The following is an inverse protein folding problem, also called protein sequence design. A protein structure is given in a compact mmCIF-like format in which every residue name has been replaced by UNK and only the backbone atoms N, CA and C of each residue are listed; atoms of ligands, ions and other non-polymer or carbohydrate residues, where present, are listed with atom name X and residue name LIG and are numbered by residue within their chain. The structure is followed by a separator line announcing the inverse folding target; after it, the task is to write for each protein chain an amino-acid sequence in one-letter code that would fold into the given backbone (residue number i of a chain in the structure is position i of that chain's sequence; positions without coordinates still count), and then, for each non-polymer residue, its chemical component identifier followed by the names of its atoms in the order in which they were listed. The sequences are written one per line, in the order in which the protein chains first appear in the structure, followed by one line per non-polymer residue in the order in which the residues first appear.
data_IF_606935627109
#
_entry.id   IF_606935627109
#
_cell.length_a   1.000
_cell.length_b   1.000
_cell.length_c   1.000
_cell.angle_alpha   90.00
_cell.angle_beta   90.00
_cell.angle_gamma   90.00
#
_symmetry.space_group_name_H-M   'P 1'
#
loop_
_entity.id
_entity.type
_entity.pdbx_description
1 polymer ?
#
# COMPACT_ATOMS: atom_id res chain seq x y z
N UNK A 1 25.30 -14.90 5.60
CA UNK A 1 26.32 -14.02 4.31
C UNK A 1 25.43 -13.20 3.76
N UNK A 2 25.33 -11.55 4.25
CA UNK A 2 26.74 -10.89 4.97
C UNK A 2 26.49 -10.90 5.89
N UNK A 3 27.08 -11.04 7.28
CA UNK A 3 27.92 -9.98 8.06
C UNK A 3 28.56 -9.18 7.46
N UNK A 4 28.11 -7.90 6.87
CA UNK A 4 28.55 -6.77 6.45
C UNK A 4 28.35 -6.20 7.75
N UNK A 5 29.87 -6.05 8.38
CA UNK A 5 30.02 -5.40 10.05
C UNK A 5 29.42 -4.07 9.33
N UNK A 6 28.15 -3.46 10.25
CA UNK A 6 28.46 -1.88 10.11
C UNK A 6 29.15 -1.42 10.41
N UNK A 7 29.33 -0.35 9.08
CA UNK A 7 30.66 0.79 9.34
C UNK A 7 29.85 1.40 9.59
N UNK A 8 29.74 2.65 10.62
CA UNK A 8 29.17 3.99 10.61
C UNK A 8 30.28 4.82 10.12
N UNK A 9 29.55 5.98 9.46
CA UNK A 9 29.45 7.20 8.65
C UNK A 9 31.25 7.84 9.73
N UNK A 10 32.32 8.18 8.51
CA UNK A 10 33.19 8.78 9.25
C UNK A 10 32.65 10.17 10.55
N UNK A 11 32.63 10.89 11.44
CA UNK A 11 32.76 11.98 12.21
C UNK A 11 33.93 12.99 12.43
N UNK A 12 33.91 14.00 12.49
CA UNK A 12 34.69 14.82 12.91
C UNK A 12 35.08 14.67 14.27
N UNK A 13 36.69 15.15 14.34
CA UNK A 13 36.95 14.77 16.23
C UNK A 13 36.32 15.34 17.25
N UNK A 14 35.67 16.61 16.96
CA UNK A 14 34.97 17.45 17.82
C UNK A 14 33.28 17.73 17.39
N UNK A 15 32.35 17.14 18.42
CA UNK A 15 31.73 17.23 18.96
C UNK A 15 30.71 18.57 18.93
N UNK A 16 29.40 18.90 18.24
CA UNK A 16 28.82 20.08 18.18
C UNK A 16 27.60 19.96 19.12
N UNK A 17 27.35 20.77 19.82
CA UNK A 17 25.65 20.93 20.49
C UNK A 17 24.79 20.95 20.15
N UNK A 18 23.91 19.44 20.29
CA UNK A 18 22.70 20.02 18.88
C UNK A 18 21.59 18.89 20.29
N UNK A 19 20.57 19.88 19.93
CA UNK A 19 19.33 19.23 21.46
C UNK A 19 18.73 18.15 20.25
N UNK A 20 18.42 17.19 20.85
CA UNK A 20 17.40 15.86 20.02
C UNK A 20 16.78 15.80 19.49
N UNK A 21 15.30 17.13 20.30
CA UNK A 21 14.26 17.52 19.18
C UNK A 21 14.73 18.49 18.01
N UNK A 22 15.87 19.55 18.43
CA UNK A 22 16.86 20.43 16.81
C UNK A 22 17.01 19.43 15.77
N UNK A 23 17.75 18.42 16.27
CA UNK A 23 18.24 17.15 15.33
C UNK A 23 17.27 16.69 14.80
N UNK A 24 16.12 16.41 15.10
CA UNK A 24 15.09 15.24 14.73
C UNK A 24 14.18 16.32 13.33
N UNK A 25 13.84 17.36 13.81
CA UNK A 25 12.80 18.67 12.57
C UNK A 25 14.51 18.95 11.21
N UNK A 26 15.48 19.27 11.97
CA UNK A 26 16.86 19.41 10.70
C UNK A 26 16.61 18.22 10.02
N UNK A 27 16.36 17.00 10.67
CA UNK A 27 16.81 15.73 9.62
C UNK A 27 15.28 15.83 8.67
N UNK A 28 14.34 15.90 9.56
CA UNK A 28 13.11 15.37 8.62
C UNK A 28 12.91 15.92 7.57
N UNK A 29 13.58 17.46 7.91
CA UNK A 29 13.69 18.57 6.73
C UNK A 29 14.60 18.11 5.60
N UNK A 30 15.37 17.64 5.79
CA UNK A 30 16.51 16.80 4.78
C UNK A 30 16.09 15.89 3.60
N UNK A 31 14.99 15.26 5.01
CA UNK A 31 14.00 14.26 4.61
C UNK A 31 12.72 14.59 3.12
N UNK A 32 12.64 16.13 3.33
CA UNK A 32 11.29 16.44 2.31
C UNK A 32 11.92 16.70 1.32
N UNK A 33 13.38 16.90 1.08
CA UNK A 33 13.70 17.10 -0.48
C UNK A 33 13.87 16.19 -1.17
N UNK A 34 13.79 15.03 -0.32
CA UNK A 34 14.34 13.41 -1.46
C UNK A 34 13.01 12.56 -1.31
N UNK A 35 12.37 12.61 -0.17
CA UNK A 35 11.25 11.72 -0.20
C UNK A 35 9.96 12.20 0.02
N UNK A 36 8.85 11.22 -0.36
CA UNK A 36 7.46 11.78 -0.13
C UNK A 36 7.03 11.53 1.18
N UNK A 37 6.14 12.83 1.33
CA UNK A 37 5.23 13.07 2.62
C UNK A 37 4.86 12.02 3.71
N UNK A 38 4.66 11.10 3.09
CA UNK A 38 4.11 10.19 3.90
C UNK A 38 5.53 9.24 4.19
N UNK A 39 6.21 9.22 3.97
CA UNK A 39 8.02 8.78 4.06
C UNK A 39 8.35 9.20 5.52
N UNK A 40 8.08 10.43 5.11
CA UNK A 40 8.77 11.72 6.22
C UNK A 40 7.89 11.79 7.00
N UNK A 41 6.47 11.24 7.56
CA UNK A 41 5.29 11.46 8.45
C UNK A 41 5.59 9.86 9.18
N UNK A 42 5.95 8.69 8.15
CA UNK A 42 6.52 7.02 9.12
C UNK A 42 8.06 7.75 9.89
N UNK A 43 8.64 8.38 9.00
CA UNK A 43 10.26 8.72 9.86
C UNK A 43 10.02 9.47 11.32
N UNK A 44 9.19 10.29 11.48
CA UNK A 44 8.50 10.94 12.88
C UNK A 44 7.94 10.58 13.51
N UNK A 45 7.62 9.55 13.02
CA UNK A 45 6.67 8.42 13.90
C UNK A 45 7.65 7.28 14.62
N UNK A 46 8.42 7.34 13.98
CA UNK A 46 9.31 5.87 14.55
C UNK A 46 10.23 6.54 15.13
N UNK A 47 11.25 7.68 15.27
CA UNK A 47 12.05 8.57 15.85
C UNK A 47 11.77 9.08 16.53
N UNK A 48 10.08 10.19 17.17
CA UNK A 48 10.09 10.57 18.15
C UNK A 48 9.81 10.00 19.41
N UNK A 49 9.65 9.00 19.08
CA UNK A 49 9.19 8.20 20.69
C UNK A 49 10.68 7.88 21.37
N UNK A 50 12.37 7.71 20.50
CA UNK A 50 13.19 8.03 20.99
C UNK A 50 13.79 9.32 21.19
N UNK A 51 12.82 10.27 20.77
CA UNK A 51 13.62 11.71 21.46
C UNK A 51 13.11 12.02 22.00
N UNK A 52 11.97 11.66 22.34
CA UNK A 52 10.77 12.11 23.84
C UNK A 52 11.51 11.35 24.84
N UNK A 53 11.95 10.13 24.82
CA UNK A 53 12.78 9.18 25.35
C UNK A 53 14.30 9.68 26.26
N UNK A 54 14.73 10.69 25.08
CA UNK A 54 15.98 11.06 25.60
C UNK A 54 15.42 11.87 26.47
N UNK A 55 14.71 13.03 26.19
CA UNK A 55 14.98 14.21 26.58
C UNK A 55 13.61 14.12 28.23
N UNK A 56 12.76 13.35 28.11
CA UNK A 56 12.04 13.48 29.36
C UNK A 56 12.55 11.98 30.15
N UNK A 57 12.63 10.96 29.92
CA UNK A 57 13.10 9.82 30.84
C UNK A 57 14.68 9.87 31.04
N UNK A 58 16.02 10.40 30.09
CA UNK A 58 17.64 10.25 30.45
C UNK A 58 17.74 11.68 30.83
N UNK A 59 16.80 12.62 30.14
CA UNK A 59 17.52 14.54 30.88
C UNK A 59 18.46 14.39 29.71
N UNK A 60 18.22 13.99 28.89
CA UNK A 60 19.14 14.22 27.42
C UNK A 60 18.76 15.63 26.55
N UNK A 61 19.41 17.21 27.09
CA UNK A 61 18.98 17.70 26.28
C UNK A 61 20.50 18.33 24.90
N UNK A 62 21.38 17.06 24.55
CA UNK A 62 22.84 17.57 24.46
C UNK A 62 22.89 16.02 23.72
N UNK A 63 22.90 15.73 22.32
CA UNK A 63 23.07 14.62 21.85
C UNK A 63 25.00 14.20 21.66
N UNK A 64 25.57 15.33 22.22
CA UNK A 64 26.98 14.74 22.74
C UNK A 64 27.14 13.78 23.85
N UNK A 65 25.87 14.23 24.57
CA UNK A 65 25.93 13.09 26.29
C UNK A 65 25.41 11.91 25.48
N UNK A 66 24.44 11.80 24.19
CA UNK A 66 24.32 10.31 23.89
C UNK A 66 25.55 8.93 24.01
N UNK A 67 25.11 7.99 24.60
CA UNK A 67 26.07 6.41 24.34
C UNK A 67 25.01 5.16 24.57
N UNK A 68 25.63 4.36 23.77
CA UNK A 68 24.98 3.09 23.70
C UNK A 68 24.29 2.79 24.90
N UNK A 69 24.31 2.91 26.29
CA UNK A 69 23.59 2.62 27.50
C UNK A 69 22.24 2.73 27.48
N UNK A 70 22.11 4.53 26.53
CA UNK A 70 21.15 5.44 26.73
C UNK A 70 20.13 4.25 25.28
N UNK A 71 20.80 3.38 24.38
CA UNK A 71 20.01 3.31 23.51
C UNK A 71 19.54 1.25 23.94
N UNK A 72 20.47 0.82 24.47
CA UNK A 72 20.37 -0.30 25.32
C UNK A 72 18.99 -0.26 26.39
N UNK A 73 18.93 0.89 26.98
CA UNK A 73 18.16 1.03 27.72
C UNK A 73 16.23 1.35 26.79
N UNK A 74 16.48 2.20 25.48
CA UNK A 74 15.07 2.10 24.50
C UNK A 74 14.84 1.24 24.41
N UNK A 75 15.85 0.33 23.71
CA UNK A 75 15.57 -1.08 23.15
C UNK A 75 15.22 -1.92 24.15
N UNK A 76 15.35 -1.95 25.33
CA UNK A 76 14.69 -3.22 26.24
C UNK A 76 13.23 -2.90 26.85
N UNK A 77 12.98 -1.11 26.65
CA UNK A 77 11.91 -0.52 27.12
C UNK A 77 10.44 -1.27 25.94
N UNK A 78 11.15 -0.96 24.65
CA UNK A 78 10.87 -1.21 23.42
C UNK A 78 9.47 -2.79 23.41
N UNK A 79 10.89 -3.77 24.16
CA UNK A 79 10.82 -4.83 24.03
C UNK A 79 9.78 -5.24 24.96
N UNK A 80 10.22 -4.99 26.52
CA UNK A 80 9.38 -5.42 27.52
C UNK A 80 7.92 -4.53 27.69
N UNK A 81 7.82 -3.79 27.03
CA UNK A 81 6.17 -3.00 26.82
C UNK A 81 5.33 -3.94 26.10
N UNK A 82 5.66 -5.47 25.51
CA UNK A 82 4.56 -6.42 25.76
C UNK A 82 4.03 -6.76 24.48
N UNK A 83 4.01 -5.41 23.55
CA UNK A 83 3.05 -5.57 22.28
C UNK A 83 3.74 -5.32 20.68
N UNK A 84 4.91 -4.87 20.35
CA UNK A 84 5.50 -5.02 19.62
C UNK A 84 6.06 -5.79 18.71
N UNK A 85 5.19 -5.92 17.72
CA UNK A 85 5.81 -6.86 16.53
C UNK A 85 7.06 -6.82 15.84
N UNK A 86 7.85 -8.02 16.04
CA UNK A 86 9.68 -7.77 15.51
C UNK A 86 9.62 -6.90 14.74
N UNK A 87 9.04 -7.04 13.38
CA UNK A 87 9.02 -6.65 12.26
C UNK A 87 8.63 -5.25 12.15
N UNK A 88 7.76 -4.76 13.23
CA UNK A 88 7.36 -2.69 13.66
C UNK A 88 8.71 -2.62 14.53
N UNK A 89 9.19 -3.01 15.29
CA UNK A 89 10.25 -2.71 15.89
C UNK A 89 11.72 -2.75 15.00
N UNK A 90 12.21 -3.88 14.54
CA UNK A 90 13.35 -3.79 13.25
C UNK A 90 13.07 -2.43 12.63
N UNK A 91 11.85 -2.17 11.76
CA UNK A 91 11.95 -0.93 10.89
C UNK A 91 12.04 0.53 12.09
N UNK A 92 11.69 0.94 13.43
CA UNK A 92 11.41 1.43 14.17
C UNK A 92 13.07 1.85 14.51
N UNK A 93 14.04 0.84 15.13
CA UNK A 93 15.24 1.01 15.24
C UNK A 93 16.29 1.05 13.76
N UNK A 94 15.64 0.91 12.84
CA UNK A 94 16.89 1.28 11.50
C UNK A 94 16.37 2.60 11.15
N UNK A 95 14.88 2.63 11.41
CA UNK A 95 15.08 4.42 11.13
C UNK A 95 15.78 4.85 12.43
N UNK A 96 15.77 5.11 13.66
CA UNK A 96 16.61 5.70 14.59
C UNK A 96 17.91 5.81 14.14
N UNK A 97 18.74 4.32 13.07
CA UNK A 97 19.67 4.10 13.21
C UNK A 97 19.90 5.31 11.78
N UNK A 98 19.47 5.64 11.22
CA UNK A 98 19.36 6.22 9.95
C UNK A 98 19.43 8.03 10.59
N UNK A 99 18.63 8.50 11.78
CA UNK A 99 18.85 9.67 12.28
C UNK A 99 19.98 9.53 13.13
N UNK A 100 20.80 8.71 13.44
CA UNK A 100 22.01 8.77 14.41
C UNK A 100 23.20 8.97 13.13
N UNK A 101 22.99 8.45 11.77
CA UNK A 101 23.61 8.49 11.16
C UNK A 101 23.76 9.59 10.56
N UNK A 102 22.75 10.86 10.44
CA UNK A 102 22.86 11.94 10.07
C UNK A 102 23.15 12.85 11.63
N UNK A 103 22.95 12.76 12.62
CA UNK A 103 23.84 13.14 13.79
C UNK A 103 25.03 12.82 13.98
N UNK A 104 25.84 12.06 13.20
CA UNK A 104 27.41 11.82 13.45
C UNK A 104 27.60 12.45 12.00
N UNK A 105 27.31 12.39 11.19
CA UNK A 105 27.65 13.41 9.90
C UNK A 105 27.24 15.06 10.18
N UNK A 106 26.38 15.19 11.08
CA UNK A 106 26.54 16.65 11.62
C UNK A 106 27.15 16.85 12.88
N UNK A 107 28.32 16.45 13.23
CA UNK A 107 29.27 16.21 14.75
C UNK A 107 28.59 16.37 15.69
N UNK A 108 27.04 15.91 16.02
CA UNK A 108 26.26 16.06 16.88
C UNK A 108 26.40 14.87 17.71
N UNK A 109 26.31 13.70 16.75
CA UNK A 109 26.46 12.13 18.27
C UNK A 109 28.23 11.19 17.84
N UNK A 110 28.46 10.92 18.60
CA UNK A 110 29.63 9.90 18.65
C UNK A 110 29.66 8.68 17.83
N UNK A 111 30.57 8.56 16.51
CA UNK A 111 30.38 7.56 15.68
C UNK A 111 30.11 6.32 16.02
N UNK A 112 30.61 6.12 17.58
CA UNK A 112 30.53 4.25 18.31
C UNK A 112 29.01 4.00 18.43
N UNK A 113 28.31 4.97 18.80
CA UNK A 113 26.40 5.27 18.86
C UNK A 113 25.65 4.45 17.84
N UNK A 114 26.02 4.93 16.79
CA UNK A 114 25.18 4.04 15.78
C UNK A 114 25.35 2.22 15.13
N UNK A 115 26.40 2.17 15.32
CA UNK A 115 26.59 0.59 15.48
C UNK A 115 26.15 -0.07 16.69
N UNK A 116 25.93 0.70 17.76
CA UNK A 116 25.58 -0.07 19.39
C UNK A 116 23.74 -0.09 19.02
N UNK A 117 22.98 0.03 18.14
CA UNK A 117 22.08 -0.64 17.92
C UNK A 117 21.38 -1.46 17.60
N UNK A 118 20.96 -2.65 18.29
CA UNK A 118 21.02 -3.91 18.11
C UNK A 118 19.61 -3.60 16.94
N UNK A 119 19.73 -4.20 16.01
CA UNK A 119 18.61 -4.42 14.91
C UNK A 119 17.66 -5.84 14.74
N UNK A 120 16.50 -6.18 15.40
CA UNK A 120 16.59 -7.69 15.19
C UNK A 120 16.68 -7.77 13.71
N UNK A 121 16.90 -9.42 13.65
CA UNK A 121 17.15 -9.62 12.18
C UNK A 121 15.73 -10.23 11.82
N UNK A 122 15.18 -9.70 11.23
CA UNK A 122 13.93 -10.46 10.30
C UNK A 122 13.79 -11.00 9.25
N UNK A 123 13.99 -12.28 9.05
CA UNK A 123 13.73 -13.11 7.60
C UNK A 123 13.07 -13.07 6.55
N UNK A 124 13.35 -12.77 5.32
CA UNK A 124 11.82 -12.25 4.23
C UNK A 124 10.68 -13.31 4.82
N UNK A 125 10.82 -13.97 5.19
CA UNK A 125 9.65 -14.81 5.52
C UNK A 125 8.77 -14.43 6.79
N UNK A 126 9.20 -14.32 7.69
CA UNK A 126 8.48 -13.19 8.97
C UNK A 126 7.92 -12.40 8.77
N UNK A 127 9.08 -11.44 7.54
CA UNK A 127 7.90 -10.17 7.40
C UNK A 127 6.89 -10.48 6.21
N UNK A 128 6.81 -11.17 5.77
CA UNK A 128 5.09 -12.05 4.92
C UNK A 128 4.08 -11.97 5.91
N UNK A 129 3.32 -10.86 5.79
CA UNK A 129 1.64 -11.74 6.50
C UNK A 129 0.66 -12.37 5.53
N UNK A 130 0.25 -13.20 5.35
CA UNK A 130 -0.13 -14.73 5.07
C UNK A 130 -1.16 -14.13 5.06
N UNK A 131 -1.79 -13.60 6.17
CA UNK A 131 -3.26 -13.45 5.74
C UNK A 131 -3.58 -12.45 5.14
N UNK A 132 -5.12 -12.91 3.93
CA UNK A 132 -5.19 -12.63 2.79
C UNK A 132 -6.61 -12.21 2.76
N UNK A 133 -7.64 -11.69 1.92
CA UNK A 133 -9.06 -11.92 1.76
C UNK A 133 -9.30 -13.15 1.13
N UNK A 134 -9.69 -14.58 1.43
CA UNK A 134 -10.47 -15.55 0.75
C UNK A 134 -11.00 -15.77 -0.41
N UNK A 135 -10.47 -15.91 -1.38
CA UNK A 135 -11.20 -15.82 -2.78
C UNK A 135 -13.24 -16.06 -2.41
N UNK A 136 -13.47 -16.44 -1.48
CA UNK A 136 -15.16 -16.95 -1.61
C UNK A 136 -15.44 -15.76 -0.85
N UNK A 137 -14.67 -15.09 0.01
CA UNK A 137 -15.10 -13.97 1.09
C UNK A 137 -15.22 -13.06 -0.35
N UNK A 138 -14.52 -13.05 -0.57
CA UNK A 138 -14.14 -11.55 -1.60
C UNK A 138 -15.65 -11.80 -3.10
N UNK A 139 -15.78 -13.00 -3.16
CA UNK A 139 -16.87 -12.84 -4.47
C UNK A 139 -18.52 -12.63 -3.63
N UNK A 140 -18.39 -13.35 -2.26
CA UNK A 140 -19.61 -13.25 -1.44
C UNK A 140 -20.03 -11.35 -1.00
N UNK A 141 -19.03 -10.70 -0.74
CA UNK A 141 -18.82 -9.38 -0.66
C UNK A 141 -19.52 -8.79 -1.58
N UNK A 142 -18.61 -9.31 -3.17
CA UNK A 142 -18.88 -8.29 -4.97
C UNK A 142 -20.42 -8.60 -4.97
N UNK A 143 -21.19 -10.15 -4.46
CA UNK A 143 -22.18 -10.59 -5.02
C UNK A 143 -23.32 -9.84 -3.70
N UNK A 144 -23.16 -9.26 -3.01
CA UNK A 144 -23.81 -8.79 -2.32
C UNK A 144 -23.96 -7.11 -2.21
N UNK A 145 -22.52 -6.30 -2.27
CA UNK A 145 -22.51 -4.78 -3.04
C UNK A 145 -23.16 -4.77 -4.41
N UNK A 146 -23.33 -6.50 -5.48
CA UNK A 146 -24.22 -6.14 -7.05
C UNK A 146 -25.58 -5.74 -6.29
N UNK A 147 -26.08 -6.28 -5.34
CA UNK A 147 -27.63 -6.99 -5.25
C UNK A 147 -28.54 -6.08 -4.76
N UNK A 148 -27.27 -5.10 -3.18
CA UNK A 148 -27.78 -4.64 -2.36
C UNK A 148 -27.30 -3.48 -2.78
N UNK A 149 -26.47 -2.92 -3.49
CA UNK A 149 -25.44 -1.13 -3.05
C UNK A 149 -25.12 -1.22 -4.43
N UNK A 150 -25.86 -1.71 -5.42
CA UNK A 150 -24.91 -1.71 -7.29
C UNK A 150 -24.97 -0.09 -7.71
N UNK A 151 -23.76 -0.37 -8.16
CA UNK A 151 -22.84 0.82 -8.51
C UNK A 151 -22.45 1.98 -7.09
N UNK A 152 -22.60 1.31 -6.12
CA UNK A 152 -22.24 2.50 -4.97
C UNK A 152 -20.75 2.57 -4.74
N UNK A 153 -19.92 3.45 -4.37
CA UNK A 153 -18.68 3.90 -4.25
C UNK A 153 -18.03 2.61 -3.69
N UNK A 154 -18.66 2.24 -2.43
CA UNK A 154 -18.21 1.05 -1.98
C UNK A 154 -18.11 -0.34 -2.68
N UNK A 155 -19.26 -0.47 -3.78
CA UNK A 155 -18.82 -1.56 -4.76
C UNK A 155 -17.95 -1.26 -5.73
N UNK A 156 -17.63 -0.14 -6.28
CA UNK A 156 -16.85 0.03 -7.09
C UNK A 156 -15.33 0.15 -6.67
N UNK A 157 -15.23 0.49 -5.08
CA UNK A 157 -13.56 0.50 -4.28
C UNK A 157 -13.63 -1.49 -3.80
N UNK A 158 -14.13 -1.77 -3.95
CA UNK A 158 -14.29 -3.55 -3.36
C UNK A 158 -13.77 -3.84 -4.92
N UNK A 159 -14.55 -3.88 -5.85
CA UNK A 159 -14.81 -4.76 -7.33
C UNK A 159 -13.08 -4.06 -8.02
N UNK A 160 -12.99 -2.50 -7.87
CA UNK A 160 -11.26 -2.45 -8.29
C UNK A 160 -10.74 -3.20 -7.45
N UNK A 161 -10.45 -2.77 -6.27
CA UNK A 161 -9.40 -4.02 -4.98
C UNK A 161 -9.25 -5.21 -5.75
N UNK A 162 -10.48 -5.79 -5.72
CA UNK A 162 -10.42 -7.32 -6.11
C UNK A 162 -9.53 -7.31 -7.59
N UNK A 163 -10.33 -6.85 -8.37
CA UNK A 163 -9.64 -7.39 -10.17
C UNK A 163 -8.44 -6.90 -10.47
N UNK A 164 -8.24 -5.22 -9.94
CA UNK A 164 -6.95 -5.01 -10.83
C UNK A 164 -6.04 -4.97 -9.95
N UNK A 165 -6.32 -5.39 -8.50
CA UNK A 165 -5.40 -6.01 -7.65
C UNK A 165 -4.53 -4.37 -6.94
N UNK A 166 -4.77 -3.24 -7.58
CA UNK A 166 -4.22 -1.92 -7.42
C UNK A 166 -4.10 -1.57 -6.52
N UNK A 167 -2.71 -1.18 -5.94
CA UNK A 167 -2.26 -0.10 -4.53
C UNK A 167 -3.73 0.86 -4.56
N UNK A 168 -3.74 1.24 -2.84
CA UNK A 168 -5.38 2.10 -2.65
C UNK A 168 -4.66 3.60 -2.90
N UNK A 169 -3.55 3.61 -2.98
CA UNK A 169 -3.02 5.09 -3.37
C UNK A 169 -2.96 5.20 -4.79
N UNK A 170 -3.16 4.37 -5.89
CA UNK A 170 -3.43 3.93 -7.13
C UNK A 170 -4.79 4.28 -7.39
N UNK A 171 -5.30 3.67 -6.89
CA UNK A 171 -7.11 3.48 -7.16
C UNK A 171 -7.54 5.15 -6.83
N UNK A 172 -7.22 5.84 -5.75
CA UNK A 172 -6.90 7.36 -5.06
C UNK A 172 -6.69 8.29 -6.73
N UNK A 173 -5.51 8.01 -7.51
CA UNK A 173 -4.85 8.46 -7.99
C UNK A 173 -6.01 8.57 -9.38
N UNK A 174 -6.89 8.08 -9.91
CA UNK A 174 -7.75 7.92 -11.29
C UNK A 174 -8.74 9.14 -11.33
N UNK A 175 -8.31 9.21 -12.31
CA UNK A 175 -9.26 10.64 -12.70
C UNK A 175 -10.89 9.95 -13.67
N UNK A 176 -11.57 11.02 -13.95
CA UNK A 176 -12.56 10.13 -15.06
C UNK A 176 -12.19 9.98 -16.61
N UNK A 177 -11.21 10.88 -16.63
CA UNK A 177 -10.01 11.02 -17.88
C UNK A 177 -9.47 9.22 -18.03
N UNK A 178 -9.03 8.74 -16.40
CA UNK A 178 -8.47 8.05 -16.93
C UNK A 178 -9.02 6.21 -17.49
N UNK A 179 -10.38 6.26 -17.74
CA UNK A 179 -11.70 5.13 -17.28
C UNK A 179 -12.01 5.34 -18.86
N UNK A 180 -11.85 3.85 -19.37
CA UNK A 180 -12.14 4.19 -21.17
C UNK A 180 -13.14 2.90 -20.76
N UNK A 181 -14.48 2.93 -21.08
CA UNK A 181 -16.02 2.28 -21.51
C UNK A 181 -16.02 1.67 -22.52
N UNK A 182 -16.25 3.50 -23.34
CA UNK A 182 -17.02 2.84 -24.45
C UNK A 182 -15.86 3.82 -25.66
N UNK A 183 -15.96 3.54 -26.60
CA UNK A 183 -15.03 4.14 -28.39
C UNK A 183 -14.81 4.92 -28.30
N UNK A 184 -15.88 6.24 -27.98
CA UNK A 184 -15.94 7.89 -27.86
C UNK A 184 -14.70 7.87 -26.72
N UNK A 185 -14.23 7.02 -25.79
CA UNK A 185 -13.36 7.24 -24.58
C UNK A 185 -11.93 6.95 -25.43
N UNK A 186 -11.57 6.52 -26.48
CA UNK A 186 -10.34 6.06 -27.13
C UNK A 186 -9.78 7.65 -28.13
N UNK A 187 -10.82 8.53 -27.96
CA UNK A 187 -10.09 10.02 -28.57
C UNK A 187 -9.13 10.80 -27.37
N UNK A 188 -9.79 10.52 -26.27
CA UNK A 188 -8.68 11.01 -24.95
C UNK A 188 -6.76 10.02 -25.59
N UNK A 189 -6.67 8.75 -25.64
CA UNK A 189 -5.82 8.97 -26.42
C UNK A 189 -5.63 8.94 -27.91
N UNK A 190 -6.36 9.48 -28.84
CA UNK A 190 -5.69 9.99 -30.24
C UNK A 190 -5.32 11.33 -29.78
N UNK A 191 -5.32 12.36 -29.31
CA UNK A 191 -5.11 13.43 -28.68
C UNK A 191 -4.73 13.89 -27.87
N UNK A 192 -3.49 12.34 -27.09
CA UNK A 192 -2.50 12.72 -26.26
C UNK A 192 -1.44 12.71 -27.10
N UNK A 193 -0.54 14.24 -26.72
CA UNK A 193 0.83 14.83 -27.77
C UNK A 193 2.00 13.70 -27.13
N UNK A 194 1.75 13.26 -26.20
CA UNK A 194 3.21 12.73 -25.68
C UNK A 194 3.36 10.94 -25.78
N UNK A 195 2.10 10.64 -26.32
CA UNK A 195 2.35 9.15 -27.06
C UNK A 195 3.67 8.87 -28.07
N UNK A 196 4.61 9.46 -28.54
CA UNK A 196 5.45 9.16 -29.29
C UNK A 196 5.48 8.18 -30.91
N UNK A 197 3.87 7.93 -30.66
CA UNK A 197 4.18 7.14 -32.30
C UNK A 197 3.25 7.66 -32.88
N UNK A 198 3.64 7.63 -34.00
CA UNK A 198 2.75 8.08 -35.72
C UNK A 198 1.38 8.18 -35.72
N UNK A 199 0.86 8.62 -36.56
CA UNK A 199 -1.05 8.89 -35.99
C UNK A 199 -0.93 7.25 -36.98
N UNK A 200 -0.60 7.25 -37.72
CA UNK A 200 -1.36 5.17 -38.71
C UNK A 200 -1.19 4.08 -37.59
N UNK A 201 -0.04 4.65 -36.98
CA UNK A 201 0.73 3.19 -35.80
C UNK A 201 -0.12 3.07 -34.88
N UNK A 202 -0.95 4.42 -34.24
CA UNK A 202 -1.61 4.72 -33.20
C UNK A 202 -2.98 4.38 -33.45
N UNK A 203 -3.55 4.68 -34.65
CA UNK A 203 -4.76 3.90 -35.28
C UNK A 203 -4.87 2.41 -34.90
N UNK A 204 -3.66 2.22 -36.04
CA UNK A 204 -3.23 0.63 -35.52
C UNK A 204 -3.87 -0.31 -34.31
N UNK A 205 -3.09 0.32 -33.43
CA UNK A 205 -2.72 0.02 -31.76
C UNK A 205 -4.31 0.35 -31.38
N UNK A 206 -4.93 1.07 -31.52
CA UNK A 206 -6.40 1.48 -30.86
C UNK A 206 -7.65 0.33 -31.33
N UNK A 207 -7.25 -0.02 -32.81
CA UNK A 207 -7.92 -1.21 -33.61
C UNK A 207 -7.68 -2.06 -33.02
N UNK A 208 -6.36 -2.58 -32.50
CA UNK A 208 -6.59 -3.71 -31.68
C UNK A 208 -7.18 -3.67 -29.66
N UNK A 209 -7.53 -2.21 -29.41
CA UNK A 209 -7.73 -1.89 -27.88
C UNK A 209 -9.08 -2.51 -27.58
N UNK A 210 -9.35 -3.73 -26.52
CA UNK A 210 -10.43 -4.39 -26.18
C UNK A 210 -11.00 -3.94 -25.02
N UNK A 211 -11.90 -2.86 -25.09
CA UNK A 211 -12.69 -2.11 -24.11
C UNK A 211 -13.66 -3.15 -22.95
N UNK A 212 -13.57 -2.74 -21.76
CA UNK A 212 -13.60 -1.67 -21.02
C UNK A 212 -11.65 -1.91 -20.42
N UNK A 213 -11.16 -0.85 -20.37
CA UNK A 213 -10.02 -0.82 -19.25
C UNK A 213 -9.78 0.67 -18.61
N UNK A 214 -8.68 0.57 -17.79
CA UNK A 214 -8.52 1.82 -16.93
C UNK A 214 -6.94 1.98 -17.24
N UNK A 215 -6.67 3.23 -17.09
CA UNK A 215 -5.26 4.04 -17.19
C UNK A 215 -4.71 4.04 -15.87
N UNK A 216 -3.89 3.56 -15.23
CA UNK A 216 -2.79 3.99 -14.26
C UNK A 216 -1.91 5.05 -14.81
N UNK A 217 -1.66 6.54 -14.04
CA UNK A 217 -0.98 7.55 -14.88
C UNK A 217 -0.18 7.96 -13.76
N UNK A 218 0.90 8.09 -13.91
CA UNK A 218 1.59 8.92 -13.08
C UNK A 218 2.20 10.42 -12.92
N UNK A 219 1.35 11.07 -11.49
CA UNK A 219 1.01 13.07 -11.68
C UNK A 219 2.28 13.25 -10.80
N UNK A 220 3.51 13.69 -10.79
CA UNK A 220 4.27 13.86 -10.14
C UNK A 220 4.32 15.25 -9.27
N UNK A 221 3.38 16.19 -10.40
CA UNK A 221 3.17 17.27 -9.81
C UNK A 221 1.49 18.08 -8.74
N UNK A 222 1.22 16.65 -8.51
CA UNK A 222 0.39 15.93 -7.70
C UNK A 222 0.41 15.91 -6.37
N UNK A 223 -0.45 15.79 -5.57
CA UNK A 223 -0.77 15.26 -4.12
C UNK A 223 -0.73 13.50 -4.19
N UNK A 224 -1.49 13.01 -6.01
CA UNK A 224 -1.22 11.37 -6.30
C UNK A 224 -0.46 11.00 -6.87
N UNK A 225 1.15 11.22 -6.90
CA UNK A 225 2.04 10.70 -7.61
C UNK A 225 1.86 8.72 -7.13
N UNK A 226 1.89 7.93 -8.36
CA UNK A 226 1.84 6.76 -8.27
C UNK A 226 3.45 6.23 -7.89
N UNK A 227 3.25 5.04 -6.77
CA UNK A 227 4.26 4.27 -6.02
C UNK A 227 5.50 4.29 -6.49
N UNK A 228 5.23 3.66 -7.93
CA UNK A 228 6.47 3.22 -8.37
C UNK A 228 6.45 4.32 -9.83
N UNK A 229 6.04 5.39 -10.13
CA UNK A 229 6.91 6.63 -10.75
C UNK A 229 6.14 5.97 -11.86
N UNK A 230 6.80 6.15 -13.18
CA UNK A 230 6.70 6.40 -14.33
C UNK A 230 6.50 4.21 -14.58
N UNK A 231 7.46 3.68 -13.69
CA UNK A 231 7.51 2.36 -13.78
C UNK A 231 6.26 1.78 -13.59
N UNK A 232 5.17 2.61 -12.63
CA UNK A 232 4.36 2.30 -12.03
C UNK A 232 2.44 2.61 -13.14
N UNK A 233 3.00 3.29 -14.49
CA UNK A 233 1.94 3.60 -15.83
C UNK A 233 1.96 2.37 -16.25
N UNK A 234 0.37 2.42 -16.79
CA UNK A 234 0.09 1.13 -17.10
C UNK A 234 -1.48 1.12 -17.62
N UNK A 235 -1.79 0.84 -18.90
CA UNK A 235 -3.34 0.55 -18.60
C UNK A 235 -3.63 -0.85 -18.20
N UNK A 236 -4.44 -1.21 -17.51
CA UNK A 236 -5.26 -2.88 -17.33
C UNK A 236 -7.04 -2.80 -17.77
N UNK A 237 -6.73 -3.62 -18.74
CA UNK A 237 -7.92 -4.43 -18.91
C UNK A 237 -8.89 -4.38 -17.39
N UNK A 238 -9.70 -4.46 -17.72
CA UNK A 238 -11.04 -4.88 -16.47
C UNK A 238 -12.47 -5.79 -17.05
N UNK A 239 -13.27 -5.80 -16.61
CA UNK A 239 -14.46 -7.48 -16.63
C UNK A 239 -15.06 -6.32 -17.52
N UNK A 240 -16.49 -6.85 -18.21
CA UNK A 240 -17.79 -6.21 -18.59
C UNK A 240 -18.29 -5.43 -17.81
N UNK A 241 -18.65 -6.31 -16.39
CA UNK A 241 -19.04 -6.63 -15.42
C UNK A 241 -18.43 -5.16 -14.34
N UNK A 242 -16.89 -5.00 -14.84
CA UNK A 242 -16.86 -4.14 -13.79
C UNK A 242 -16.93 -2.53 -14.53
N UNK A 243 -16.46 -2.76 -15.71
CA UNK A 243 -16.79 -1.30 -16.24
C UNK A 243 -18.36 -0.97 -16.76
N UNK A 244 -19.72 -1.76 -16.62
CA UNK A 244 -20.85 -1.43 -16.37
C UNK A 244 -21.45 -0.55 -14.88
N UNK A 245 -20.57 -1.07 -13.74
CA UNK A 245 -20.56 -1.07 -12.45
C UNK A 245 -19.59 0.34 -12.35
N UNK A 246 -18.76 1.05 -12.96
CA UNK A 246 -18.17 2.07 -12.77
C UNK A 246 -18.64 2.79 -14.50
N UNK A 247 -19.56 2.54 -15.35
CA UNK A 247 -20.30 3.43 -15.79
C UNK A 247 -21.74 4.13 -14.89
N UNK A 248 -22.38 2.83 -14.31
CA UNK A 248 -23.41 3.17 -13.33
C UNK A 248 -23.28 4.16 -12.12
N UNK A 249 -21.87 3.68 -11.68
CA UNK A 249 -21.45 4.28 -10.70
C UNK A 249 -20.74 6.60 -11.14
N UNK A 250 -20.16 6.32 -12.30
CA UNK A 250 -19.90 7.60 -12.87
C UNK A 250 -21.45 8.53 -13.13
N UNK A 251 -21.93 7.73 -14.03
CA UNK A 251 -23.43 8.84 -14.19
C UNK A 251 -24.20 9.09 -13.54
N UNK A 252 -24.65 7.73 -12.19
CA UNK A 252 -25.68 8.15 -11.42
C UNK A 252 -25.36 8.34 -9.99
N UNK A 253 -24.36 7.52 -9.35
CA UNK A 253 -24.07 7.88 -8.02
C UNK A 253 -22.68 8.67 -7.61
N UNK A 254 -21.74 8.80 -8.45
CA UNK A 254 -20.71 9.65 -7.70
C UNK A 254 -20.83 11.11 -7.72
N UNK A 255 -20.35 11.59 -6.70
CA UNK A 255 -20.67 13.03 -6.64
C UNK A 255 -19.54 13.89 -7.57
N UNK A 256 -20.22 14.46 -8.02
CA UNK A 256 -19.25 15.91 -8.94
C UNK A 256 -18.62 16.55 -7.99
N UNK A 257 -17.37 17.10 -8.22
CA UNK A 257 -16.24 17.75 -7.97
C UNK A 257 -14.74 17.96 -8.69
N UNK A 258 -14.24 18.86 -8.26
CA UNK A 258 -12.77 18.75 -8.61
C UNK A 258 -11.71 18.89 -7.33
N UNK A 259 -10.13 18.15 -7.64
CA UNK A 259 -9.60 18.48 -6.46
C UNK A 259 -8.82 19.81 -6.65
N UNK A 260 -7.73 19.90 -5.64
CA UNK A 260 -7.44 21.23 -5.20
C UNK A 260 -5.96 21.63 -6.90
N UNK A 261 -6.15 20.56 -7.52
CA UNK A 261 -5.39 20.47 -8.67
C UNK A 261 -6.03 20.70 -10.54
N UNK A 262 -7.86 21.11 -9.71
CA UNK A 262 -8.42 21.02 -10.77
C UNK A 262 -8.89 19.91 -11.63
N UNK A 263 -8.67 18.87 -11.29
CA UNK A 263 -8.69 17.65 -11.90
C UNK A 263 -10.46 16.88 -11.21
N UNK A 264 -11.04 16.08 -12.43
CA UNK A 264 -12.46 14.96 -11.99
C UNK A 264 -11.17 13.75 -11.43
N UNK A 265 -11.58 13.37 -9.91
CA UNK A 265 -11.28 11.89 -9.10
C UNK A 265 -12.51 10.98 -9.47
N UNK A 266 -12.11 10.07 -10.12
CA UNK A 266 -13.48 9.08 -10.03
C UNK A 266 -14.01 8.26 -8.68
N UNK A 267 -12.93 8.78 -7.79
CA UNK A 267 -13.60 8.42 -6.66
C UNK A 267 -13.87 9.42 -5.62
N UNK A 268 -14.56 10.09 -5.73
CA UNK A 268 -14.98 11.24 -5.01
C UNK A 268 -15.68 11.18 -2.73
N UNK A 269 -15.21 12.12 -2.36
CA UNK A 269 -15.94 12.07 -0.78
C UNK A 269 -17.13 12.81 -1.03
N UNK A 270 -18.16 12.21 -0.10
CA UNK A 270 -19.91 12.53 -0.19
C UNK A 270 -19.34 13.65 0.97
N UNK A 271 -18.48 13.88 1.57
CA UNK A 271 -18.70 14.46 2.87
C UNK A 271 -17.92 16.43 2.52
N UNK A 272 -17.20 16.42 1.74
CA UNK A 272 -16.34 17.27 1.22
C UNK A 272 -15.86 17.08 -0.08
N UNK A 273 -16.55 18.04 -1.38
CA UNK A 273 -16.01 18.16 -2.76
C UNK A 273 -14.45 17.75 -2.94
N UNK A 274 -14.67 16.62 -3.50
CA UNK A 274 -13.29 16.62 -4.10
C UNK A 274 -12.66 15.25 -3.87
N UNK A 275 -11.63 14.43 -3.95
CA UNK A 275 -11.06 13.64 -4.26
C UNK A 275 -11.04 12.47 -2.72
N UNK A 276 -10.90 11.77 -2.40
CA UNK A 276 -11.08 10.70 -1.46
C UNK A 276 -10.00 10.69 -0.95
N UNK A 277 -9.56 10.36 0.42
CA UNK A 277 -8.35 10.15 0.76
C UNK A 277 -8.39 8.61 0.54
N UNK A 278 -6.79 8.23 0.87
CA UNK A 278 -6.26 6.86 0.96
C UNK A 278 -6.78 6.10 2.45
N UNK A 279 -6.61 6.89 3.46
CA UNK A 279 -7.37 6.52 4.75
C UNK A 279 -8.65 5.93 4.53
N UNK A 280 -9.75 7.14 3.69
CA UNK A 280 -11.08 6.48 3.22
C UNK A 280 -11.47 5.47 2.47
N UNK A 281 -10.14 5.05 1.43
CA UNK A 281 -10.25 3.88 0.81
C UNK A 281 -9.92 2.71 1.75
N UNK A 282 -9.53 2.71 2.76
CA UNK A 282 -8.93 1.84 3.60
C UNK A 282 -10.04 1.89 4.84
N UNK A 283 -10.84 2.73 5.02
CA UNK A 283 -12.03 2.32 5.61
C UNK A 283 -13.34 1.65 5.37
N UNK A 284 -13.07 2.54 3.89
CA UNK A 284 -14.24 1.36 3.25
C UNK A 284 -13.73 -0.22 3.02
N UNK A 285 -12.85 -0.55 2.69
CA UNK A 285 -12.10 -2.05 2.29
C UNK A 285 -12.74 -2.79 4.07
N UNK A 286 -12.46 -1.83 5.38
CA UNK A 286 -12.93 -2.74 6.06
C UNK A 286 -14.04 -2.94 6.72
N UNK A 287 -14.92 -1.63 6.31
CA UNK A 287 -16.23 -1.90 6.64
C UNK A 287 -16.90 -3.29 5.40
N UNK A 288 -16.61 -3.02 4.15
CA UNK A 288 -16.90 -4.03 3.39
C UNK A 288 -16.52 -5.26 3.60
N UNK A 289 -15.75 -5.99 4.06
CA UNK A 289 -15.25 -6.83 5.41
C UNK A 289 -15.50 -7.51 6.25
N UNK A 290 -16.44 -6.69 6.94
CA UNK A 290 -17.20 -6.94 8.17
C UNK A 290 -18.38 -7.93 8.04
N UNK A 291 -18.46 -9.27 8.14
CA UNK A 291 -19.23 -9.88 7.85
C UNK A 291 -20.90 -9.97 7.79
N UNK A 292 -21.33 -8.51 9.40
CA UNK A 292 -22.63 -8.35 9.44
C UNK A 292 -22.92 -6.75 8.49
N UNK A 293 -21.60 -6.30 7.86
CA UNK A 293 -22.10 -5.30 6.74
C UNK A 293 -22.54 -5.95 5.32
N UNK A 294 -22.12 -7.23 5.45
CA UNK A 294 -22.44 -8.09 4.00
C UNK A 294 -23.71 -8.81 4.04
N UNK A 295 -24.58 -8.89 5.45
CA UNK A 295 -25.47 -9.59 5.94
C UNK A 295 -25.42 -11.05 6.09
N UNK A 296 -23.86 -11.06 6.64
CA UNK A 296 -23.36 -12.26 7.49
C UNK A 296 -23.62 -12.03 8.79
N UNK A 297 -23.89 -13.68 9.47
CA UNK A 297 -23.73 -13.73 10.86
C UNK A 297 -22.23 -13.27 11.46
N UNK A 298 -22.36 -12.62 12.60
CA UNK A 298 -20.91 -12.39 13.12
C UNK A 298 -20.44 -13.84 13.93
N UNK A 299 -18.72 -14.05 13.09
CA UNK A 299 -18.00 -15.00 13.23
C UNK A 299 -17.57 -15.16 14.52
N UNK A 300 -17.79 -13.94 15.37
CA UNK A 300 -17.00 -13.59 16.56
C UNK A 300 -17.98 -13.36 17.59
N UNK A 301 -19.29 -13.89 17.90
CA UNK A 301 -20.45 -13.61 18.75
C UNK A 301 -20.59 -12.52 19.16
N UNK A 302 -19.95 -11.64 18.23
CA UNK A 302 -20.54 -10.01 18.37
C UNK A 302 -21.87 -9.55 18.45
N UNK A 303 -22.96 -8.57 19.32
CA UNK A 303 -24.33 -8.53 18.21
C UNK A 303 -23.57 -6.99 17.51
N UNK A 304 -24.07 -7.12 16.45
CA UNK A 304 -23.74 -5.92 15.32
C UNK A 304 -24.29 -4.13 15.72
N UNK A 305 -25.16 -4.26 16.90
CA UNK A 305 -26.11 -3.44 17.37
C UNK A 305 -25.09 -2.54 18.11
N UNK A 306 -24.64 -3.33 19.09
CA UNK A 306 -23.41 -2.82 20.34
C UNK A 306 -21.70 -2.84 19.44
N UNK A 307 -21.50 -3.41 18.49
CA UNK A 307 -20.19 -3.52 18.41
C UNK A 307 -19.10 -2.33 18.43
N UNK A 308 -17.98 -2.28 18.88
CA UNK A 308 -17.55 -1.30 19.27
C UNK A 308 -16.84 -1.08 17.28
N UNK A 309 -16.18 -2.17 16.80
CA UNK A 309 -15.89 -1.83 15.66
C UNK A 309 -16.64 -1.17 14.35
N UNK A 310 -17.81 -1.44 14.91
CA UNK A 310 -18.79 -0.89 13.93
C UNK A 310 -19.13 1.11 13.88
N UNK A 311 -18.71 1.55 14.99
CA UNK A 311 -18.49 2.92 15.10
C UNK A 311 -16.92 2.94 14.37
N UNK A 312 -17.02 4.90 14.26
CA UNK A 312 -16.61 5.77 13.84
C UNK A 312 -15.38 5.36 13.82
N UNK A 313 -13.90 5.22 13.68
CA UNK A 313 -12.69 5.19 13.76
C UNK A 313 -12.38 3.67 14.29
N UNK A 314 -13.17 2.83 14.87
CA UNK A 314 -12.86 1.97 15.13
C UNK A 314 -13.36 0.39 14.69
N UNK A 315 -13.18 0.83 13.37
CA UNK A 315 -13.16 -0.58 11.98
C UNK A 315 -11.89 -1.46 12.24
N UNK A 316 -10.97 -1.28 12.66
CA UNK A 316 -9.39 -2.29 12.57
C UNK A 316 -9.74 -3.07 13.90
N UNK A 317 -10.65 -2.96 15.09
CA UNK A 317 -10.93 -3.97 16.06
C UNK A 317 -11.85 -4.65 15.63
N UNK A 318 -12.06 -5.11 14.45
CA UNK A 318 -13.02 -6.55 14.53
C UNK A 318 -12.01 -7.38 13.61
N UNK A 319 -11.80 -8.85 13.92
CA UNK A 319 -10.99 -9.28 13.92
C UNK A 319 -10.65 -10.11 12.15
N UNK A 320 -11.96 -9.87 11.78
CA UNK A 320 -12.26 -9.98 10.40
C UNK A 320 -12.18 -9.21 9.41
N UNK A 321 -11.63 -7.67 9.91
CA UNK A 321 -11.60 -6.64 8.70
C UNK A 321 -10.30 -6.80 7.91
N UNK A 322 -10.37 -6.68 6.58
CA UNK A 322 -9.14 -7.04 5.30
C UNK A 322 -8.16 -5.16 5.11
N UNK A 323 -7.45 -5.54 5.27
CA UNK A 323 -7.14 -3.75 4.61
C UNK A 323 -6.95 -4.05 2.86
N UNK A 324 -6.69 -2.80 2.41
CA UNK A 324 -6.38 -3.09 0.80
C UNK A 324 -5.27 -3.79 0.43
N UNK A 325 -4.36 -3.80 1.45
CA UNK A 325 -3.25 -4.80 1.27
C UNK A 325 -3.70 -6.43 0.74
N UNK A 326 -4.70 -7.10 1.93
CA UNK A 326 -5.34 -7.91 1.79
C UNK A 326 -5.91 -8.32 1.22
N UNK A 327 -6.63 -7.61 1.09
CA UNK A 327 -7.73 -7.86 -0.60
C UNK A 327 -6.48 -7.99 -2.26
N UNK A 328 -5.47 -7.04 -2.48
CA UNK A 328 -4.84 -7.10 -3.12
C UNK A 328 -3.44 -8.48 -2.64
N UNK A 329 -3.26 -9.32 -2.12
CA UNK A 329 -2.88 -10.27 -1.96
C UNK A 329 -4.21 -11.52 -1.99
N UNK A 330 -5.22 -11.67 -1.60
CA UNK A 330 -6.15 -12.43 -2.28
C UNK A 330 -6.61 -11.73 -3.46
N UNK A 331 -6.70 -11.22 -4.47
CA UNK A 331 -6.65 -11.06 -5.86
C UNK A 331 -5.43 -11.87 -6.62
N UNK A 332 -4.04 -11.42 -6.14
CA UNK A 332 -3.24 -12.15 -6.56
C UNK A 332 -2.98 -14.24 -6.59
N UNK A 333 -3.63 -14.40 -5.56
CA UNK A 333 -4.31 -15.75 -5.58
C UNK A 333 -5.17 -15.91 -6.67
N UNK A 334 -5.97 -15.69 -6.29
CA UNK A 334 -7.22 -15.56 -7.31
C UNK A 334 -6.83 -15.63 -8.91
N UNK A 335 -6.36 -14.41 -9.18
CA UNK A 335 -5.22 -14.63 -11.00
C UNK A 335 -4.90 -15.56 -10.87
N UNK A 336 -4.03 -16.24 -10.19
CA UNK A 336 -2.88 -17.42 -10.43
C UNK A 336 -3.72 -18.69 -10.03
N UNK A 337 -4.64 -18.50 -8.98
CA UNK A 337 -5.82 -20.09 -9.35
C UNK A 337 -6.50 -20.43 -10.69
N UNK A 338 -6.64 -18.94 -11.66
CA UNK A 338 -7.71 -18.76 -12.93
C UNK A 338 -6.47 -19.51 -14.14
N UNK A 339 -5.01 -19.18 -13.84
CA UNK A 339 -4.43 -19.90 -15.19
C UNK A 339 -3.29 -18.57 -15.35
N UNK A 340 -3.16 -17.55 -14.78
CA UNK A 340 -2.46 -16.13 -15.23
C UNK A 340 -1.28 -16.42 -14.58
N UNK A 341 -0.30 -15.76 -15.99
CA UNK A 341 1.55 -15.68 -15.49
C UNK A 341 1.79 -15.00 -14.45
N UNK A 342 2.42 -15.32 -13.61
CA UNK A 342 3.20 -14.57 -12.27
C UNK A 342 3.45 -13.30 -13.10
N UNK A 343 4.29 -13.05 -14.42
CA UNK A 343 5.09 -11.81 -15.01
C UNK A 343 3.16 -11.10 -15.34
N UNK A 344 2.31 -11.48 -16.32
CA UNK A 344 1.26 -10.86 -16.25
C UNK A 344 0.66 -10.43 -15.20
N UNK A 345 0.54 -11.09 -14.19
CA UNK A 345 0.05 -10.30 -12.78
C UNK A 345 0.73 -9.25 -12.17
N UNK A 346 2.46 -9.72 -12.86
CA UNK A 346 3.30 -8.86 -11.63
C UNK A 346 2.50 -6.92 -12.76
N UNK A 347 2.96 -7.44 -13.96
CA UNK A 347 2.83 -6.07 -14.84
C UNK A 347 1.66 -5.60 -14.48
N UNK A 348 0.25 -6.08 -14.86
CA UNK A 348 -0.85 -5.49 -13.71
C UNK A 348 -1.11 -4.90 -12.84
N UNK A 349 -0.88 -5.58 -11.90
CA UNK A 349 -0.50 -5.28 -10.57
C UNK A 349 0.59 -4.07 -9.68
N UNK A 350 1.41 -3.77 -11.18
CA UNK A 350 2.76 -2.99 -10.89
C UNK A 350 3.87 -3.58 -9.60
N UNK A 351 4.57 -4.78 -9.79
CA UNK A 351 4.49 -5.50 -8.76
C UNK A 351 5.84 -6.27 -9.33
N UNK A 352 6.96 -6.74 -8.41
CA UNK A 352 7.39 -8.23 -9.10
C UNK A 352 7.02 -9.29 -8.66
N UNK A 353 7.85 -10.45 -9.37
CA UNK A 353 7.09 -11.64 -9.61
C UNK A 353 7.96 -12.01 -8.06
N UNK A 354 8.73 -11.92 -7.78
CA UNK A 354 9.17 -12.13 -6.60
C UNK A 354 8.13 -12.41 -5.59
N UNK A 355 7.45 -11.33 -5.41
CA UNK A 355 6.29 -10.80 -4.73
C UNK A 355 4.98 -11.63 -4.73
N UNK A 356 4.66 -11.42 -5.97
CA UNK A 356 3.22 -12.37 -6.86
C UNK A 356 3.98 -14.11 -6.68
N UNK A 357 4.92 -14.41 -6.46
CA UNK A 357 5.17 -16.01 -6.01
C UNK A 357 5.74 -16.36 -4.45
N UNK A 358 5.57 -15.24 -3.67
CA UNK A 358 5.34 -15.19 -2.37
C UNK A 358 4.65 -14.99 -1.25
N UNK A 359 3.48 -14.68 -2.06
CA UNK A 359 2.12 -14.27 -1.80
C UNK A 359 1.61 -15.64 -1.77
N UNK A 360 2.04 -17.00 -3.07
CA UNK A 360 1.25 -18.26 -3.35
C UNK A 360 1.57 -18.98 -2.31
N UNK A 361 0.59 -19.74 -1.40
CA UNK A 361 1.13 -20.49 -0.82
C UNK A 361 1.25 -22.44 -1.36
N UNK A 362 1.46 -23.12 -0.18
CA UNK A 362 2.08 -24.65 -0.86
C UNK A 362 0.64 -25.14 -1.11
N UNK A 363 0.12 -25.18 -0.19
CA UNK A 363 -1.20 -25.90 -0.03
C UNK A 363 -2.05 -25.51 -1.74
N UNK A 364 -1.90 -24.30 -1.96
CA UNK A 364 -3.00 -23.57 -3.40
C UNK A 364 -1.71 -24.49 -4.67
N UNK A 365 -1.03 -24.74 -4.13
CA UNK A 365 0.78 -25.50 -5.45
C UNK A 365 0.13 -26.46 -5.49
N UNK A 366 -0.24 -27.32 -4.48
CA UNK A 366 -0.81 -28.94 -4.30
C UNK A 366 -2.28 -29.03 -5.02
N UNK A 367 -2.95 -28.33 -4.20
CA UNK A 367 -4.76 -28.39 -5.51
C UNK A 367 -4.16 -28.09 -7.18
N UNK A 368 -3.13 -27.11 -7.28
CA UNK A 368 -2.95 -27.00 -8.63
C UNK A 368 -2.16 -27.95 -9.43
N UNK A 369 -1.46 -28.63 -8.77
CA UNK A 369 -0.79 -29.98 -8.70
C UNK A 369 -1.70 -31.26 -9.26
N UNK A 370 -2.56 -30.86 -8.15
CA UNK A 370 -4.01 -31.68 -8.69
C UNK A 370 -4.92 -31.97 -10.13
N UNK A 371 -4.79 -30.02 -10.26
CA UNK A 371 -5.58 -29.50 -11.54
C UNK A 371 -4.74 -29.99 -12.82
N UNK A 372 -3.78 -29.88 -12.51
CA UNK A 372 -2.43 -30.12 -13.49
C UNK A 372 -2.27 -31.62 -14.17
N UNK A 373 -3.11 -32.75 -13.36
CA UNK A 373 -2.82 -33.65 -13.91
C UNK A 373 -3.43 -33.76 -15.35
N UNK A 374 -4.51 -32.92 -15.64
CA UNK A 374 -5.28 -33.32 -17.00
C UNK A 374 -4.30 -32.74 -18.27
N UNK A 375 -3.44 -32.19 -17.33
CA UNK A 375 -1.56 -31.74 -18.01
C UNK A 375 -0.96 -33.22 -18.94
N UNK A 376 -1.04 -33.76 -17.90
CA UNK A 376 0.43 -35.11 -18.23
C UNK A 376 -0.73 -35.78 -19.35
N UNK A 377 -1.68 -35.81 -19.70
CA UNK A 377 -2.65 -36.64 -20.79
C UNK A 377 -1.86 -35.88 -22.04
N UNK A 378 -1.63 -34.37 -22.38
CA UNK A 378 -0.58 -33.52 -22.97
C UNK A 378 0.40 -34.55 -23.63
N UNK A 379 1.43 -35.13 -22.45
CA UNK A 379 2.46 -35.28 -22.61
C UNK A 379 2.51 -36.55 -23.54
N UNK A 380 1.46 -37.17 -23.80
CA UNK A 380 1.72 -38.80 -24.45
C UNK A 380 0.30 -38.23 -25.95
N UNK A 381 0.07 -37.19 -25.88
CA UNK A 381 -0.62 -37.25 -27.60
C UNK A 381 0.23 -37.01 -28.56
N UNK A 382 0.37 -38.42 -29.32
CA UNK A 382 1.61 -38.53 -30.27
C UNK A 382 1.12 -37.44 -31.74
#
# INVERSE_FOLDING_TARGET
MRDDEYEAPAGGDELIPMAPREALDIWLERQEMDKAESTVQSYRYRVRPFVEYLEDEEGIENLNDLNGRHLLRFDSMRRSGGDIQKNTLNNQLGTIRQFLEFGIKANAVKPTVASQVDIPHVSKEERINREKLPTQRAKDILAFLDRYEYASRDHVIAFLLWETGARAGSLRALDLEDIYLEEDDLDRLRYQEDLGVGESVLEDILAGVELPFIYFRHRPETDTPLKKRDSGERPVNISEELGEVLGAYIRVRRAAGTDEHGREPLLSSKKAPGRITVSGIRVRSYEVTQPCQVGKECPHDRDPEECEAREHGQKSRCPSVRSPHKWRTGSVTWHRDRGWPPEEIATKMATSVELVNSVYDQPEQLKRMAIRRENLDKLYEK
#
